data_IF_349184874316
#
_entry.id   IF_349184874316
#
_cell.length_a   1.000
_cell.length_b   1.000
_cell.length_c   1.000
_cell.angle_alpha   90.00
_cell.angle_beta   90.00
_cell.angle_gamma   90.00
#
_symmetry.space_group_name_H-M   'P 1'
#
loop_
_entity.id
_entity.type
_entity.pdbx_description
1 polymer ?
#
# COMPACT_ATOMS: atom_id res chain seq x y z
N UNK A 1 -19.54 1.12 37.80
CA UNK A 1 -19.91 -0.47 37.82
C UNK A 1 -18.69 -1.49 37.58
N UNK A 2 -17.58 -2.17 38.21
CA UNK A 2 -16.99 -3.28 37.64
C UNK A 2 -18.00 -4.40 36.91
N UNK A 3 -17.56 -4.31 35.49
CA UNK A 3 -18.02 -4.85 34.14
C UNK A 3 -16.94 -6.39 34.58
N UNK A 4 -18.44 -7.34 35.03
CA UNK A 4 -17.86 -8.83 35.02
C UNK A 4 -17.46 -9.37 33.86
N UNK A 5 -16.16 -9.93 34.02
CA UNK A 5 -15.48 -10.41 32.83
C UNK A 5 -13.74 -11.24 33.39
N UNK A 6 -13.69 -12.13 31.90
CA UNK A 6 -12.18 -12.08 32.64
C UNK A 6 -11.16 -11.98 31.34
N UNK A 7 -10.01 -11.87 31.75
CA UNK A 7 -8.72 -11.55 30.51
C UNK A 7 -7.85 -12.73 30.18
N UNK A 8 -7.62 -13.15 28.90
CA UNK A 8 -7.13 -13.89 28.30
C UNK A 8 -5.95 -13.39 27.57
N UNK A 9 -4.36 -13.81 27.89
CA UNK A 9 -3.37 -13.98 27.04
C UNK A 9 -2.69 -14.28 26.09
N UNK A 10 -2.13 -13.94 25.09
CA UNK A 10 -1.82 -14.66 24.22
C UNK A 10 -0.75 -13.61 23.38
N UNK A 11 0.65 -14.96 22.88
CA UNK A 11 1.54 -13.95 22.38
C UNK A 11 1.85 -14.40 21.26
N UNK A 12 2.74 -13.34 19.82
CA UNK A 12 2.63 -13.36 18.66
C UNK A 12 1.65 -13.75 17.94
N UNK A 13 0.31 -13.35 18.30
CA UNK A 13 -1.19 -13.58 17.76
C UNK A 13 -1.53 -12.03 17.84
N UNK A 14 -2.62 -11.63 16.69
CA UNK A 14 -2.76 -10.54 16.48
C UNK A 14 -4.10 -10.38 15.69
N UNK A 15 -4.60 -9.22 15.62
CA UNK A 15 -5.66 -8.50 14.18
C UNK A 15 -4.83 -7.62 14.07
N UNK A 16 -3.86 -7.91 13.42
CA UNK A 16 -3.00 -6.70 13.02
C UNK A 16 -3.88 -5.72 12.10
N UNK A 17 -4.20 -4.62 12.41
CA UNK A 17 -4.51 -3.39 11.98
C UNK A 17 -6.06 -3.08 11.99
N UNK A 18 -6.65 -4.38 12.25
CA UNK A 18 -7.83 -4.46 12.60
C UNK A 18 -8.50 -4.66 13.82
N UNK A 19 -9.86 -3.49 14.25
CA UNK A 19 -10.23 -3.00 15.52
C UNK A 19 -9.83 -2.23 16.07
N UNK A 20 -8.36 -1.48 15.27
CA UNK A 20 -7.38 -0.69 16.26
C UNK A 20 -8.74 0.65 16.19
N UNK A 21 -8.92 1.09 17.46
CA UNK A 21 -9.93 2.45 17.57
C UNK A 21 -9.45 3.73 18.70
N UNK A 22 -8.11 2.64 19.23
CA UNK A 22 -6.68 4.15 19.73
C UNK A 22 -5.88 3.64 20.12
N UNK A 23 -4.78 4.52 19.48
CA UNK A 23 -3.20 4.20 19.91
C UNK A 23 -2.65 4.97 20.87
N UNK A 24 -2.42 4.40 21.81
CA UNK A 24 -1.66 4.94 23.15
C UNK A 24 -0.12 5.04 22.90
N UNK A 25 0.41 6.29 23.39
CA UNK A 25 2.29 6.10 23.18
C UNK A 25 2.67 7.00 24.37
N UNK A 26 3.90 6.12 24.38
CA UNK A 26 4.58 7.02 26.11
C UNK A 26 4.64 6.00 27.29
N UNK A 27 5.12 6.37 28.48
CA UNK A 27 4.81 5.81 29.24
C UNK A 27 3.93 4.74 29.60
N UNK A 28 2.84 5.01 29.38
CA UNK A 28 1.23 4.47 29.66
C UNK A 28 1.25 3.15 29.10
N UNK A 29 2.20 2.42 28.02
CA UNK A 29 2.23 1.04 27.46
C UNK A 29 2.78 0.17 28.19
N UNK A 30 3.66 0.52 29.02
CA UNK A 30 4.34 -0.17 29.84
C UNK A 30 3.41 -0.72 31.24
N UNK A 31 1.95 0.39 31.42
CA UNK A 31 1.26 0.05 32.63
C UNK A 31 0.12 -1.07 32.18
N UNK A 32 -0.11 -2.13 31.96
CA UNK A 32 -0.72 -3.28 31.58
C UNK A 32 -2.00 -3.17 32.41
N UNK A 33 -1.60 -3.07 33.59
CA UNK A 33 -3.08 -2.87 34.60
C UNK A 33 -4.23 -1.74 34.29
N UNK A 34 -3.50 -0.32 33.79
CA UNK A 34 -4.09 0.74 33.54
C UNK A 34 -4.81 0.42 32.12
N UNK A 35 -3.97 -0.05 31.11
CA UNK A 35 -4.32 -0.67 29.99
C UNK A 35 -5.77 -1.26 30.25
N UNK A 36 -5.88 -2.52 30.64
CA UNK A 36 -6.60 -3.38 31.00
C UNK A 36 -7.96 -2.08 31.50
N UNK A 37 -7.74 -1.90 32.52
CA UNK A 37 -8.71 -0.60 33.22
C UNK A 37 -9.34 0.23 31.98
N UNK A 38 -8.99 0.69 31.30
CA UNK A 38 -9.08 1.43 30.03
C UNK A 38 -10.31 0.79 29.07
N UNK A 39 -9.77 -0.64 28.34
CA UNK A 39 -10.66 -1.71 27.67
C UNK A 39 -11.87 -1.79 28.63
N UNK A 40 -11.73 -1.80 29.66
CA UNK A 40 -12.82 -2.14 30.49
C UNK A 40 -14.41 -0.98 30.49
N UNK A 41 -13.36 0.44 30.83
CA UNK A 41 -13.98 1.23 30.61
C UNK A 41 -14.74 1.86 29.56
N UNK A 42 -13.46 2.09 28.38
CA UNK A 42 -14.20 2.12 26.99
C UNK A 42 -14.86 1.04 26.48
N UNK A 43 -15.30 0.18 27.33
CA UNK A 43 -16.09 -1.22 26.00
C UNK A 43 -15.21 -1.12 25.00
N UNK A 44 -14.07 -1.41 25.39
CA UNK A 44 -13.34 -2.54 23.90
C UNK A 44 -13.05 -3.58 23.94
N UNK A 45 -12.20 -4.13 23.22
CA UNK A 45 -12.52 -5.96 23.02
C UNK A 45 -11.23 -6.51 23.60
N UNK A 46 -10.09 -5.90 23.10
CA UNK A 46 -9.19 -6.21 23.02
C UNK A 46 -7.79 -5.24 23.28
N UNK A 47 -6.39 -5.51 24.07
CA UNK A 47 -5.57 -4.48 23.71
C UNK A 47 -4.38 -4.91 22.73
N UNK A 48 -3.57 -4.85 22.74
CA UNK A 48 -2.08 -5.70 22.24
C UNK A 48 -0.78 -4.09 22.25
N UNK A 49 0.16 -5.03 22.69
CA UNK A 49 1.48 -4.57 23.46
C UNK A 49 2.51 -5.20 22.53
N UNK A 50 3.37 -4.77 22.37
CA UNK A 50 4.62 -5.91 21.80
C UNK A 50 5.76 -4.73 21.48
N UNK A 51 7.13 -5.63 20.80
CA UNK A 51 8.01 -4.99 20.01
C UNK A 51 7.76 -3.30 19.70
N UNK A 52 6.82 -2.56 19.88
CA UNK A 52 6.51 -1.14 19.06
C UNK A 52 6.18 -0.26 20.23
N UNK A 53 6.52 0.92 20.00
CA UNK A 53 6.13 2.12 20.80
C UNK A 53 4.75 2.42 21.60
N UNK A 54 4.01 1.76 21.19
CA UNK A 54 2.60 1.96 21.69
C UNK A 54 1.76 0.87 21.61
N UNK A 55 0.56 1.19 22.60
CA UNK A 55 -0.11 0.18 22.75
C UNK A 55 -1.27 0.16 22.13
N UNK A 56 -2.34 -0.37 21.34
CA UNK A 56 -3.65 -0.84 20.74
C UNK A 56 -4.31 -0.95 21.09
N UNK A 57 -5.32 -0.86 21.67
CA UNK A 57 -6.75 -0.60 21.65
C UNK A 57 -7.83 -0.83 20.80
N UNK A 58 -8.00 -2.22 21.16
CA UNK A 58 -9.03 -2.89 19.62
C UNK A 58 -10.63 -2.91 20.36
N UNK A 59 -11.22 -3.19 19.36
CA UNK A 59 -12.88 -2.75 19.98
C UNK A 59 -13.30 -3.59 18.12
N UNK A 60 -14.24 -4.50 18.47
CA UNK A 60 -14.95 -5.67 18.07
C UNK A 60 -16.85 -5.68 18.07
N UNK A 61 -17.11 -5.62 16.99
CA UNK A 61 -18.70 -5.72 17.49
C UNK A 61 -19.29 -7.31 17.79
N UNK A 62 -18.00 -7.71 17.85
CA UNK A 62 -18.39 -9.44 18.12
C UNK A 62 -17.27 -10.00 19.27
N UNK A 63 -17.15 -10.47 19.77
CA UNK A 63 -17.11 -11.52 21.02
C UNK A 63 -15.22 -11.75 20.50
N UNK A 64 -14.29 -11.00 20.70
CA UNK A 64 -13.01 -11.38 20.03
C UNK A 64 -12.47 -12.73 20.94
N UNK A 65 -11.86 -13.75 20.34
CA UNK A 65 -11.37 -14.72 20.85
C UNK A 65 -10.26 -14.81 19.94
N UNK A 66 -8.99 -15.82 20.54
CA UNK A 66 -7.69 -15.86 20.11
C UNK A 66 -8.15 -16.95 18.45
N UNK A 67 -8.92 -17.80 18.30
CA UNK A 67 -9.30 -18.10 17.04
C UNK A 67 -9.70 -17.29 15.71
N UNK A 68 -10.13 -15.88 15.84
CA UNK A 68 -9.94 -14.95 15.08
C UNK A 68 -8.70 -14.56 14.83
N UNK A 69 -7.58 -14.58 15.60
CA UNK A 69 -6.42 -13.85 15.24
C UNK A 69 -5.75 -14.39 14.72
N UNK A 70 -4.60 -13.80 14.00
CA UNK A 70 -3.54 -14.63 12.50
C UNK A 70 -2.37 -14.59 13.61
N UNK A 71 -1.28 -15.27 13.24
CA UNK A 71 0.16 -15.46 13.73
C UNK A 71 0.85 -14.29 13.30
N UNK A 72 1.32 -13.41 14.44
CA UNK A 72 2.26 -12.10 13.94
C UNK A 72 3.76 -11.91 13.50
N UNK A 73 3.68 -11.24 12.17
CA UNK A 73 4.49 -11.91 11.20
C UNK A 73 5.62 -10.27 11.00
N UNK A 74 6.64 -10.67 11.49
CA UNK A 74 7.86 -9.16 11.34
C UNK A 74 7.86 -8.52 13.03
N UNK A 75 6.64 -8.90 13.74
CA UNK A 75 7.23 -8.12 15.27
C UNK A 75 6.61 -9.29 16.71
N UNK A 76 7.47 -8.65 17.68
CA UNK A 76 6.68 -9.44 18.55
C UNK A 76 5.51 -8.65 19.46
N UNK A 77 4.40 -9.34 19.97
CA UNK A 77 3.52 -8.54 21.05
C UNK A 77 2.45 -10.02 21.74
N UNK A 78 2.06 -9.16 22.47
CA UNK A 78 1.77 -9.78 23.63
C UNK A 78 0.29 -9.17 23.74
N UNK A 79 -0.95 -9.91 23.09
CA UNK A 79 -2.42 -9.35 22.72
C UNK A 79 -3.25 -10.06 24.16
N UNK A 80 -4.06 -9.07 25.05
CA UNK A 80 -4.89 -9.17 26.23
C UNK A 80 -6.07 -9.31 25.30
N UNK A 81 -7.00 -10.15 25.60
CA UNK A 81 -8.54 -9.91 25.28
C UNK A 81 -9.10 -10.34 26.26
N UNK A 82 -10.04 -8.91 26.73
CA UNK A 82 -11.71 -8.97 27.07
C UNK A 82 -12.64 -9.83 27.10
N UNK A 83 -12.78 -11.05 27.34
CA UNK A 83 -14.13 -11.74 27.81
C UNK A 83 -15.01 -11.62 28.91
N UNK A 84 -16.39 -10.94 28.41
CA UNK A 84 -17.57 -10.40 28.87
C UNK A 84 -18.21 -11.20 29.15
N UNK A 85 -18.30 -11.63 30.76
CA UNK A 85 -19.37 -12.89 31.72
C UNK A 85 -20.72 -12.11 31.55
N UNK A 86 -21.66 -12.35 30.29
CA UNK A 86 -23.00 -11.99 30.12
C UNK A 86 -23.43 -11.68 28.97
N UNK A 87 -22.76 -11.58 27.97
CA UNK A 87 -23.54 -10.96 26.62
C UNK A 87 -24.49 -12.11 25.86
N UNK A 88 -25.78 -12.99 26.31
CA UNK A 88 -26.60 -13.56 25.31
C UNK A 88 -27.01 -13.19 24.37
N UNK A 89 -27.18 -11.69 23.77
CA UNK A 89 -27.65 -11.18 23.15
C UNK A 89 -26.36 -11.21 21.70
N UNK A 90 -24.81 -11.51 22.30
CA UNK A 90 -23.65 -11.26 21.35
C UNK A 90 -23.99 -13.08 20.75
N UNK A 91 -24.16 -14.18 21.61
CA UNK A 91 -23.82 -15.61 20.68
C UNK A 91 -25.43 -15.68 19.77
N UNK A 92 -26.85 -15.13 20.15
CA UNK A 92 -27.64 -15.06 18.92
C UNK A 92 -27.38 -14.21 18.19
N UNK A 93 -26.48 -13.25 18.10
CA UNK A 93 -26.42 -12.42 16.82
C UNK A 93 -25.43 -12.89 15.74
N UNK A 94 -24.27 -13.56 16.32
CA UNK A 94 -23.58 -14.25 15.80
C UNK A 94 -23.69 -15.37 15.06
N UNK A 95 -24.43 -15.93 15.78
CA UNK A 95 -25.02 -16.85 14.99
C UNK A 95 -26.19 -16.60 13.93
N UNK A 96 -27.19 -15.92 14.41
CA UNK A 96 -27.94 -15.18 13.25
C UNK A 96 -26.95 -14.96 11.90
N UNK A 97 -26.35 -14.55 12.20
CA UNK A 97 -25.05 -13.87 11.35
C UNK A 97 -23.99 -14.83 10.27
N UNK A 98 -23.84 -15.79 11.68
CA UNK A 98 -23.49 -17.10 10.58
C UNK A 98 -24.34 -17.64 9.63
N UNK A 99 -25.44 -18.05 10.06
CA UNK A 99 -26.21 -18.45 9.15
C UNK A 99 -26.77 -17.91 7.90
N UNK A 100 -26.68 -16.14 7.90
CA UNK A 100 -26.92 -15.32 7.01
C UNK A 100 -25.09 -15.61 6.13
N UNK A 101 -24.47 -15.53 6.25
CA UNK A 101 -23.26 -16.15 6.00
C UNK A 101 -23.18 -17.06 4.72
N UNK A 102 -23.41 -18.01 5.77
CA UNK A 102 -23.63 -19.72 4.69
C UNK A 102 -24.64 -19.28 4.32
N UNK A 103 -25.99 -19.11 4.03
CA UNK A 103 -26.82 -18.67 3.41
C UNK A 103 -26.25 -17.69 2.21
N UNK A 104 -26.06 -16.98 2.34
CA UNK A 104 -25.00 -15.92 1.38
C UNK A 104 -23.63 -17.11 0.61
N UNK A 105 -23.32 -17.47 1.44
CA UNK A 105 -21.83 -18.72 0.79
C UNK A 105 -22.83 -19.47 -0.45
N UNK A 106 -23.85 -20.05 0.08
CA UNK A 106 -24.13 -21.27 -0.86
C UNK A 106 -24.81 -20.35 -2.09
N UNK A 107 -25.42 -18.99 -2.26
CA UNK A 107 -26.22 -18.95 -3.26
C UNK A 107 -25.70 -18.56 -4.57
N UNK A 108 -26.67 -19.11 -5.00
CA UNK A 108 -26.09 -18.71 -6.95
C UNK A 108 -26.13 -16.64 -7.19
N UNK A 109 -25.13 -16.42 -6.82
CA UNK A 109 -24.96 -14.78 -7.15
C UNK A 109 -24.60 -14.58 -8.63
N UNK A 110 -26.05 -15.19 -9.43
CA UNK A 110 -25.94 -13.84 -10.37
C UNK A 110 -27.18 -13.10 -10.51
N UNK A 111 -26.45 -11.58 -10.43
CA UNK A 111 -27.48 -10.67 -10.88
C UNK A 111 -28.36 -10.44 -12.03
N UNK A 112 -29.60 -9.77 -11.79
CA UNK A 112 -30.73 -10.33 -12.95
C UNK A 112 -30.72 -9.39 -13.84
N UNK A 113 -29.74 -8.61 -13.45
CA UNK A 113 -29.96 -6.55 -14.34
C UNK A 113 -28.48 -6.01 -14.40
N UNK A 114 -27.63 -7.10 -14.31
CA UNK A 114 -26.27 -6.36 -14.80
C UNK A 114 -25.16 -5.02 -14.03
N UNK A 115 -25.85 -4.57 -13.21
CA UNK A 115 -25.64 -3.09 -12.82
C UNK A 115 -25.35 -3.46 -10.64
N UNK A 116 -24.01 -3.32 -10.79
CA UNK A 116 -23.52 -3.41 -8.98
C UNK A 116 -24.02 -2.60 -8.39
N UNK A 117 -25.08 -2.60 -7.84
CA UNK A 117 -25.49 -1.49 -6.53
C UNK A 117 -24.81 -1.74 -5.19
N UNK A 118 -23.56 -0.74 -5.02
CA UNK A 118 -22.97 -0.81 -3.84
C UNK A 118 -23.16 -1.29 -2.63
N UNK A 119 -21.97 -2.34 -2.77
CA UNK A 119 -21.80 -3.18 -1.53
C UNK A 119 -21.41 -2.17 -0.90
N UNK A 120 -21.41 -2.48 0.74
CA UNK A 120 -21.40 -1.69 1.70
C UNK A 120 -19.69 -1.02 2.04
N UNK A 121 -19.43 0.30 1.81
CA UNK A 121 -18.30 0.92 2.07
C UNK A 121 -17.19 -0.26 2.85
N UNK A 122 -17.66 -0.69 3.87
CA UNK A 122 -16.68 -1.71 4.67
C UNK A 122 -16.53 -3.14 3.98
N UNK A 123 -17.59 -3.61 3.31
CA UNK A 123 -17.02 -5.12 2.51
C UNK A 123 -16.36 -5.09 1.70
N UNK A 124 -16.54 -3.69 0.47
CA UNK A 124 -15.42 -3.15 -0.23
C UNK A 124 -13.85 -2.80 0.34
N UNK A 125 -14.07 -2.23 1.48
CA UNK A 125 -13.29 -1.89 2.65
C UNK A 125 -12.67 -3.32 3.09
N UNK A 126 -12.83 -4.10 3.35
CA UNK A 126 -12.60 -5.21 3.59
C UNK A 126 -11.95 -6.14 2.70
N UNK A 127 -12.74 -6.26 1.44
CA UNK A 127 -12.18 -7.00 0.19
C UNK A 127 -11.23 -6.18 -0.71
N UNK A 128 -11.37 -4.86 -0.34
CA UNK A 128 -9.45 -4.53 -1.10
C UNK A 128 -8.71 -4.56 0.16
N UNK A 129 -9.31 -4.77 1.30
CA UNK A 129 -7.84 -4.94 2.52
C UNK A 129 -7.35 -7.12 2.43
N UNK A 130 -8.79 -7.71 1.86
CA UNK A 130 -8.32 -8.98 1.67
C UNK A 130 -7.86 -9.42 0.01
N UNK A 131 -8.02 -8.11 -0.53
CA UNK A 131 -7.59 -8.79 -1.96
C UNK A 131 -6.04 -7.54 -2.26
N UNK A 132 -5.36 -9.14 -1.71
CA UNK A 132 -3.93 -9.59 -1.81
C UNK A 132 -3.34 -8.42 -1.69
N UNK A 133 -1.95 -8.07 -0.59
CA UNK A 133 -0.78 -9.19 -1.22
C UNK A 133 -0.84 -9.32 -2.53
N UNK A 134 -1.16 -8.86 -3.81
CA UNK A 134 -0.54 -8.40 -4.97
C UNK A 134 1.22 -8.30 -4.45
N UNK A 135 1.79 -9.25 -3.81
CA UNK A 135 2.29 -10.40 -4.91
C UNK A 135 1.99 -10.52 -6.28
N UNK A 136 2.20 -9.57 -7.06
CA UNK A 136 2.40 -9.16 -8.11
C UNK A 136 3.78 -8.94 -7.64
N UNK A 137 4.50 -9.91 -8.42
CA UNK A 137 5.76 -9.34 -8.36
C UNK A 137 6.05 -8.15 -9.61
N UNK A 138 5.49 -7.05 -9.51
CA UNK A 138 6.09 -5.63 -9.83
C UNK A 138 7.24 -5.49 -10.06
N UNK A 139 7.88 -7.00 -10.43
CA UNK A 139 9.33 -6.72 -11.02
C UNK A 139 10.03 -5.61 -11.84
N UNK A 140 11.41 -5.31 -12.04
CA UNK A 140 12.04 -4.26 -12.56
C UNK A 140 11.26 -3.83 -14.16
N UNK A 141 11.18 -5.34 -14.47
CA UNK A 141 10.07 -5.16 -15.75
C UNK A 141 8.89 -4.07 -15.88
N UNK A 142 7.51 -4.06 -15.00
CA UNK A 142 6.68 -3.58 -14.91
C UNK A 142 7.32 -2.25 -14.70
N UNK A 143 8.54 -1.94 -13.73
CA UNK A 143 8.80 -0.66 -13.36
C UNK A 143 9.11 0.40 -14.50
N UNK A 144 10.00 -0.62 -15.08
CA UNK A 144 10.87 -0.01 -16.43
C UNK A 144 10.16 -0.27 -17.76
N UNK A 145 9.34 -1.09 -17.96
CA UNK A 145 8.93 -1.48 -19.47
C UNK A 145 7.28 -1.48 -19.58
N UNK A 146 6.46 -1.33 -18.91
CA UNK A 146 5.29 -1.35 -18.65
C UNK A 146 4.48 0.69 -18.55
N UNK A 147 3.21 0.61 -19.17
CA UNK A 147 2.73 2.01 -19.12
C UNK A 147 1.70 1.71 -18.27
N UNK A 148 1.08 0.50 -17.32
CA UNK A 148 0.25 0.18 -16.68
C UNK A 148 -0.13 0.73 -15.42
N UNK A 149 -0.97 1.14 -14.80
CA UNK A 149 -0.87 1.40 -13.27
C UNK A 149 -0.65 2.76 -12.86
N UNK A 150 -0.44 2.89 -11.77
CA UNK A 150 -0.25 4.27 -10.94
C UNK A 150 1.09 4.02 -10.73
N UNK A 151 2.10 5.09 -10.28
CA UNK A 151 3.38 4.83 -9.44
C UNK A 151 3.51 6.13 -8.33
N UNK A 152 3.41 5.74 -7.51
CA UNK A 152 3.91 6.42 -6.10
C UNK A 152 5.14 7.24 -6.15
N UNK A 153 5.04 8.08 -5.51
CA UNK A 153 6.66 8.90 -4.86
C UNK A 153 7.86 8.06 -4.71
N UNK A 154 7.65 7.11 -3.57
CA UNK A 154 8.84 6.10 -3.35
C UNK A 154 9.43 5.31 -4.38
N UNK A 155 8.25 4.49 -5.00
CA UNK A 155 8.60 3.61 -6.28
C UNK A 155 8.92 4.46 -7.46
N UNK A 156 8.58 5.72 -7.82
CA UNK A 156 8.76 6.70 -9.19
C UNK A 156 10.37 6.95 -8.85
N UNK A 157 10.89 7.36 -7.53
CA UNK A 157 11.93 8.25 -7.15
C UNK A 157 13.25 6.50 -7.53
N UNK A 158 13.30 5.12 -7.05
CA UNK A 158 13.65 4.52 -7.37
C UNK A 158 13.75 3.46 -8.57
N UNK A 159 12.59 3.67 -8.90
CA UNK A 159 12.32 3.51 -10.44
C UNK A 159 13.47 4.01 -11.43
N UNK A 160 13.23 5.39 -11.33
CA UNK A 160 13.96 6.66 -12.14
C UNK A 160 15.67 6.54 -11.56
N UNK A 161 16.13 6.35 -10.88
CA UNK A 161 17.36 5.88 -10.48
C UNK A 161 18.00 4.81 -10.58
N UNK A 162 17.14 3.77 -10.33
CA UNK A 162 17.21 2.65 -11.33
C UNK A 162 17.99 2.34 -12.72
N UNK A 163 16.86 3.15 -13.16
CA UNK A 163 16.85 3.38 -14.60
C UNK A 163 17.81 4.19 -15.22
N UNK A 164 18.51 5.04 -14.53
CA UNK A 164 19.71 6.06 -14.74
C UNK A 164 20.67 5.05 -14.28
N UNK A 165 21.16 4.31 -13.40
CA UNK A 165 22.28 3.37 -13.24
C UNK A 165 22.35 2.63 -14.56
N UNK A 166 20.59 1.89 -14.74
CA UNK A 166 21.66 0.83 -16.16
C UNK A 166 21.48 1.84 -17.61
N UNK A 167 21.14 2.96 -17.99
CA UNK A 167 21.56 3.45 -18.69
C UNK A 167 23.26 3.98 -18.81
N UNK A 168 23.75 4.50 -17.61
CA UNK A 168 24.75 4.82 -17.48
C UNK A 168 25.73 3.70 -17.74
N UNK A 169 25.50 2.76 -17.22
CA UNK A 169 26.08 1.58 -16.83
C UNK A 169 26.30 0.71 -18.44
N UNK A 170 25.01 1.01 -19.25
CA UNK A 170 25.26 0.51 -20.22
C UNK A 170 26.09 1.23 -21.24
N UNK A 171 26.27 2.75 -21.01
CA UNK A 171 26.94 4.01 -21.80
C UNK A 171 28.39 3.28 -21.72
N UNK A 172 28.59 3.54 -20.48
CA UNK A 172 30.18 2.86 -19.98
C UNK A 172 30.80 1.71 -20.61
N UNK A 173 29.86 0.48 -20.53
CA UNK A 173 30.20 -0.89 -21.17
C UNK A 173 30.29 -0.56 -22.97
N UNK A 174 29.40 0.24 -23.60
CA UNK A 174 29.33 0.05 -24.80
C UNK A 174 31.14 1.18 -25.30
N UNK A 175 31.00 2.46 -24.07
CA UNK A 175 32.26 3.10 -24.54
C UNK A 175 33.43 1.94 -24.71
N UNK A 176 33.40 1.24 -23.62
CA UNK A 176 34.46 0.42 -23.14
C UNK A 176 34.61 -0.65 -24.48
N UNK A 177 34.07 -1.09 -24.66
CA UNK A 177 33.80 -2.52 -25.75
C UNK A 177 33.73 -2.72 -27.07
N UNK A 178 32.87 -1.24 -27.34
CA UNK A 178 31.98 -1.67 -28.72
C UNK A 178 32.54 -0.65 -29.28
N UNK A 179 32.84 0.18 -29.33
CA UNK A 179 33.11 2.28 -29.85
C UNK A 179 34.56 2.37 -29.82
N UNK A 180 34.97 2.74 -30.92
CA UNK A 180 35.53 3.76 -31.10
C UNK A 180 35.36 5.05 -31.60
N UNK A 181 34.96 5.83 -30.39
CA UNK A 181 34.31 7.05 -30.38
C UNK A 181 34.81 8.36 -30.97
N UNK A 182 35.75 7.79 -31.92
CA UNK A 182 36.68 8.77 -33.05
C UNK A 182 36.22 8.58 -34.45
N UNK A 183 35.30 7.66 -34.21
CA UNK A 183 34.36 7.26 -35.90
C UNK A 183 32.75 7.96 -35.77
N UNK A 184 32.28 8.52 -36.76
CA UNK A 184 30.92 8.88 -36.34
C UNK A 184 30.04 7.82 -37.05
N UNK A 185 30.13 6.78 -37.42
CA UNK A 185 29.48 5.06 -37.45
C UNK A 185 29.34 4.25 -35.85
N UNK A 186 31.04 4.59 -35.10
CA UNK A 186 30.61 4.17 -33.35
C UNK A 186 29.21 5.38 -32.47
N UNK A 187 29.95 6.51 -33.02
CA UNK A 187 28.76 7.32 -32.90
C UNK A 187 27.28 7.63 -32.54
N UNK A 188 26.91 7.24 -34.04
CA UNK A 188 25.63 6.55 -34.53
C UNK A 188 25.25 5.65 -34.05
N UNK A 189 26.01 4.38 -34.24
CA UNK A 189 25.07 3.12 -33.56
C UNK A 189 24.95 2.97 -31.82
N UNK A 190 25.65 3.80 -31.47
CA UNK A 190 25.79 4.39 -29.77
C UNK A 190 24.05 4.83 -29.70
N UNK A 191 23.94 6.00 -30.34
CA UNK A 191 22.69 6.96 -30.13
C UNK A 191 21.39 5.97 -30.69
N UNK A 192 21.56 5.26 -31.23
CA UNK A 192 20.64 4.70 -31.89
C UNK A 192 20.19 3.17 -31.07
N UNK A 193 21.30 2.63 -30.27
CA UNK A 193 20.77 1.81 -29.83
C UNK A 193 20.47 2.10 -28.13
N UNK A 194 20.75 3.10 -27.40
CA UNK A 194 20.88 3.48 -26.06
C UNK A 194 19.99 4.39 -26.32
N UNK A 195 19.83 5.45 -27.04
CA UNK A 195 18.55 6.48 -27.11
C UNK A 195 17.33 6.25 -26.92
N UNK A 196 16.90 5.10 -28.14
CA UNK A 196 15.59 4.44 -27.81
C UNK A 196 15.17 3.80 -26.28
N UNK A 197 16.31 3.02 -25.72
CA UNK A 197 15.62 2.56 -24.39
C UNK A 197 15.91 3.33 -23.30
N UNK A 198 16.67 4.19 -23.52
CA UNK A 198 16.54 5.39 -22.17
C UNK A 198 15.24 6.13 -22.40
N UNK A 199 14.92 6.58 -23.64
CA UNK A 199 13.26 7.27 -24.04
C UNK A 199 12.44 6.40 -23.41
N UNK A 200 12.22 5.15 -24.06
CA UNK A 200 11.50 4.43 -23.31
C UNK A 200 10.92 4.25 -21.41
N UNK A 201 12.46 3.94 -20.85
CA UNK A 201 12.48 4.16 -19.65
C UNK A 201 12.07 5.05 -19.00
N UNK A 202 12.27 6.25 -19.64
CA UNK A 202 11.50 7.73 -18.50
C UNK A 202 10.43 7.71 -19.20
N UNK A 203 9.70 7.81 -20.23
CA UNK A 203 8.30 7.91 -20.67
C UNK A 203 7.77 6.77 -20.02
N UNK A 204 7.90 5.33 -19.51
CA UNK A 204 7.26 4.33 -18.65
C UNK A 204 6.88 4.80 -17.03
N UNK A 205 8.08 5.38 -16.72
CA UNK A 205 7.96 5.93 -14.91
C UNK A 205 7.34 7.73 -15.04
N UNK A 206 7.71 8.50 -15.87
CA UNK A 206 6.89 9.41 -16.02
C UNK A 206 5.75 9.31 -16.04
N UNK A 207 4.80 8.58 -17.41
CA UNK A 207 3.93 8.39 -17.66
C UNK A 207 2.85 7.81 -16.39
N UNK A 208 2.88 6.97 -15.62
CA UNK A 208 2.56 6.48 -14.77
C UNK A 208 2.91 7.19 -13.31
N UNK A 209 3.72 8.29 -13.43
CA UNK A 209 3.49 9.29 -12.54
C UNK A 209 2.78 9.95 -12.62
N UNK A 210 2.44 10.54 -13.98
CA UNK A 210 1.59 11.76 -14.12
C UNK A 210 -0.14 11.27 -14.15
N UNK A 211 -0.09 10.23 -14.23
CA UNK A 211 -1.24 9.04 -13.95
C UNK A 211 -1.65 9.36 -12.35
N UNK A 212 -0.76 8.78 -11.19
CA UNK A 212 -0.95 9.47 -10.71
C UNK A 212 -1.29 10.64 -9.87
N UNK A 213 -1.11 11.91 -10.85
CA UNK A 213 -1.46 12.73 -10.27
C UNK A 213 -2.60 13.35 -10.69
N UNK A 214 -3.51 12.20 -11.93
CA UNK A 214 -4.28 12.91 -12.94
C UNK A 214 -4.44 13.44 -13.78
N UNK A 215 -2.79 14.14 -14.11
CA UNK A 215 -2.52 14.46 -15.21
C UNK A 215 -2.69 13.80 -16.63
N UNK A 216 -2.99 14.54 -17.82
CA UNK A 216 -2.98 13.08 -18.85
C UNK A 216 -1.72 12.95 -19.56
N UNK A 217 -1.43 11.89 -19.67
CA UNK A 217 -0.41 10.97 -20.19
C UNK A 217 0.35 11.96 -21.21
N UNK A 218 -0.22 12.59 -22.26
CA UNK A 218 0.03 13.04 -23.22
C UNK A 218 1.62 14.03 -23.17
N UNK A 219 1.21 14.53 -21.50
CA UNK A 219 1.82 15.18 -20.93
C UNK A 219 4.07 15.11 -20.85
N UNK A 220 3.64 14.00 -20.72
CA UNK A 220 4.87 13.12 -20.65
C UNK A 220 5.62 13.21 -21.89
N UNK A 221 5.45 13.55 -23.11
CA UNK A 221 6.08 13.63 -24.62
C UNK A 221 6.86 14.84 -24.10
N UNK A 222 6.13 15.81 -23.94
CA UNK A 222 6.56 17.17 -23.24
C UNK A 222 8.16 16.29 -22.71
N UNK A 223 8.48 15.55 -21.55
CA UNK A 223 8.95 15.92 -21.13
C UNK A 223 10.67 14.78 -21.79
N UNK A 224 9.89 14.26 -22.43
CA UNK A 224 10.86 13.17 -23.16
C UNK A 224 11.23 14.16 -24.01
N UNK A 225 10.66 14.79 -24.58
CA UNK A 225 11.38 15.84 -25.59
C UNK A 225 12.03 17.06 -25.45
N UNK A 226 12.06 17.26 -24.11
CA UNK A 226 13.32 18.07 -23.65
C UNK A 226 14.72 17.94 -23.66
N UNK A 227 14.64 17.16 -23.74
CA UNK A 227 16.94 16.58 -23.93
C UNK A 227 17.12 17.36 -25.38
N UNK A 228 16.23 17.22 -26.85
CA UNK A 228 16.13 17.94 -28.29
C UNK A 228 16.84 19.10 -28.06
N UNK A 229 16.05 20.04 -26.87
CA UNK A 229 16.68 21.16 -26.91
C UNK A 229 18.49 21.71 -26.59
N UNK A 230 18.92 22.17 -26.90
CA UNK A 230 20.27 22.41 -26.88
C UNK A 230 20.50 23.51 -25.55
N UNK A 231 21.16 22.67 -24.94
CA UNK A 231 21.85 23.65 -23.54
C UNK A 231 21.29 23.60 -22.51
N UNK A 232 19.88 23.79 -22.50
CA UNK A 232 18.41 24.37 -21.83
C UNK A 232 17.49 23.09 -21.48
N UNK A 233 17.73 22.02 -22.24
CA UNK A 233 16.74 21.19 -21.99
C UNK A 233 16.47 20.22 -20.78
N UNK A 234 18.14 19.39 -21.09
CA UNK A 234 18.41 19.05 -19.76
C UNK A 234 17.98 19.52 -18.61
N UNK A 235 18.84 20.99 -18.14
CA UNK A 235 18.28 21.62 -16.87
C UNK A 235 16.87 21.33 -16.39
N UNK A 236 15.98 22.02 -17.38
CA UNK A 236 14.52 21.95 -17.81
C UNK A 236 14.06 20.55 -17.21
N UNK A 237 14.47 19.47 -18.25
CA UNK A 237 13.61 18.25 -17.66
C UNK A 237 14.46 17.73 -16.11
N UNK A 238 15.48 18.05 -15.32
CA UNK A 238 15.65 17.53 -14.33
C UNK A 238 14.79 18.69 -13.10
N UNK A 239 14.67 19.72 -13.68
CA UNK A 239 14.00 20.28 -12.86
C UNK A 239 12.62 19.87 -12.65
N UNK A 240 12.20 19.48 -13.77
CA UNK A 240 11.03 19.05 -13.79
C UNK A 240 10.59 17.75 -13.23
N UNK A 241 11.49 16.84 -13.27
CA UNK A 241 12.02 15.80 -12.37
C UNK A 241 11.86 16.20 -11.35
N UNK A 242 12.47 17.11 -10.61
CA UNK A 242 12.44 17.09 -9.56
C UNK A 242 11.16 16.97 -9.01
N UNK A 243 10.34 17.99 -9.48
CA UNK A 243 8.84 18.81 -9.33
C UNK A 243 7.74 17.38 -9.33
N UNK A 244 8.19 15.93 -9.70
CA UNK A 244 7.25 15.13 -9.94
C UNK A 244 7.51 14.32 -9.44
N UNK A 245 9.05 14.48 -8.32
CA UNK A 245 9.34 13.44 -7.18
C UNK A 245 8.79 14.16 -5.76
N UNK A 246 8.86 15.40 -6.32
CA UNK A 246 8.44 16.51 -4.76
C UNK A 246 6.52 16.68 -4.72
N UNK A 247 5.86 16.40 -5.81
CA UNK A 247 4.36 17.27 -5.81
C UNK A 247 3.96 15.34 -5.51
N UNK A 248 2.66 16.09 -4.61
CA UNK A 248 1.87 14.62 -4.25
C UNK A 248 1.04 13.66 -4.97
N UNK A 249 0.91 13.03 -5.04
CA UNK A 249 0.01 12.09 -6.04
C UNK A 249 -1.75 12.46 -5.70
N UNK A 250 -2.52 11.99 -6.57
CA UNK A 250 -3.86 12.50 -5.95
C UNK A 250 -4.42 11.05 -5.55
N UNK A 251 -4.97 11.60 -4.26
CA UNK A 251 -5.40 10.65 -3.29
C UNK A 251 -6.28 9.67 -2.89
N UNK A 252 -6.52 8.25 -2.87
CA UNK A 252 -7.40 7.55 -3.36
C UNK A 252 -7.80 7.02 -5.05
N UNK A 253 -8.94 6.83 -5.37
CA UNK A 253 -9.20 6.26 -7.21
C UNK A 253 -9.28 7.46 -7.95
N UNK A 254 -8.28 7.29 -8.74
CA UNK A 254 -8.63 7.83 -10.18
C UNK A 254 -8.86 7.04 -11.18
N UNK A 255 -8.85 7.73 -12.30
CA UNK A 255 -9.42 7.26 -13.54
C UNK A 255 -8.80 6.38 -14.37
N UNK A 256 -7.53 6.14 -13.99
CA UNK A 256 -5.99 5.55 -14.07
C UNK A 256 -5.76 4.16 -13.37
N UNK A 257 -7.10 4.17 -11.84
CA UNK A 257 -6.51 3.16 -10.82
C UNK A 257 -6.67 3.19 -9.46
N UNK A 258 -6.78 2.20 -8.60
CA UNK A 258 -6.63 2.30 -7.31
C UNK A 258 -5.47 3.61 -6.85
N UNK A 259 -5.59 3.55 -5.81
CA UNK A 259 -4.57 4.72 -4.98
C UNK A 259 -3.48 3.64 -4.90
N UNK A 260 -2.10 3.96 -5.72
CA UNK A 260 -1.09 3.31 -4.93
C UNK A 260 -0.81 3.21 -3.74
N UNK A 261 -1.27 4.32 -2.50
CA UNK A 261 -0.94 5.01 -1.23
C UNK A 261 -2.08 4.48 -0.32
N UNK A 262 -3.04 3.53 -1.43
CA UNK A 262 -4.22 2.54 -0.23
C UNK A 262 -3.57 1.51 0.90
N UNK A 263 -2.37 1.80 1.31
CA UNK A 263 -1.71 1.03 2.28
C UNK A 263 -1.38 2.32 3.37
N UNK A 264 -1.67 3.60 2.87
CA UNK A 264 -0.70 4.66 3.62
C UNK A 264 -1.56 5.91 4.65
N UNK A 265 -3.21 5.24 4.47
CA UNK A 265 -4.23 5.87 5.63
C UNK A 265 -4.00 5.57 6.64
N UNK A 266 -3.14 4.58 6.79
CA UNK A 266 -2.74 3.65 8.30
C UNK A 266 -1.62 4.81 9.16
N UNK A 267 -1.11 5.40 8.66
CA UNK A 267 -0.17 5.86 9.37
C UNK A 267 -0.47 6.85 10.45
N UNK A 268 -1.80 7.53 10.34
CA UNK A 268 -2.48 8.69 11.18
C UNK A 268 -3.83 8.29 12.46
N UNK A 269 -3.49 6.68 12.13
CA UNK A 269 -4.73 6.41 13.66
C UNK A 269 -3.82 5.21 14.61
#
# INVERSE_FOLDING_TARGET
MARDGYWTEHQNIDMCFQGDVEILKGVIVKDIPKLKKIVEEKNYSAVCVGSFPHAALKKFDYQLTAEHCKPSKGYTNTLYIWHRTGSASGKERESQRAEEFKKWKDGDHRTVDGESHGHSSTAKQSDALYDKDSETPEGIRWMLFSYDGRMGRKKFFMASILALIIFWSLLVVLWLVILDWNTIEGFLVSVLTLAPLGLWMQSATVVKRLKDMGTDPGVATGYCCLPLVPYLGLPLQFLWWISLVLKEGTQGPNKFGADPRDIAVYENY
#
